data_IF_373370443845
#
_entry.id   IF_373370443845
#
_cell.length_a   1.000
_cell.length_b   1.000
_cell.length_c   1.000
_cell.angle_alpha   90.00
_cell.angle_beta   90.00
_cell.angle_gamma   90.00
#
_symmetry.space_group_name_H-M   'P 1'
#
loop_
_entity.id
_entity.type
_entity.pdbx_description
1 polymer ?
#
# COMPACT_ATOMS: atom_id res chain seq x y z
N UNK A 1 -21.68 0.50 7.02
CA UNK A 1 -20.20 0.26 5.96
C UNK A 1 -20.60 0.64 4.63
N UNK A 2 -21.37 -0.61 4.18
CA UNK A 2 -21.23 -0.69 2.74
C UNK A 2 -22.50 0.83 2.12
N UNK A 3 -23.58 1.04 2.86
CA UNK A 3 -24.20 1.91 2.55
C UNK A 3 -23.84 3.41 2.65
N UNK A 4 -22.47 3.65 3.58
CA UNK A 4 -21.61 5.11 3.62
C UNK A 4 -21.07 4.77 2.51
N UNK A 5 -20.09 3.98 1.45
CA UNK A 5 -19.62 4.05 0.71
C UNK A 5 -20.77 4.22 -0.89
N UNK A 6 -21.47 3.49 -0.74
CA UNK A 6 -22.66 3.32 -1.90
C UNK A 6 -23.01 5.07 -1.82
N UNK A 7 -23.80 5.35 -0.49
CA UNK A 7 -23.43 7.07 -0.37
C UNK A 7 -23.05 8.08 -1.58
N UNK A 8 -21.65 7.75 -0.97
CA UNK A 8 -20.17 8.69 -1.39
C UNK A 8 -19.95 8.07 -2.65
N UNK A 9 -19.96 7.38 -3.41
CA UNK A 9 -20.01 6.86 -4.82
C UNK A 9 -20.80 7.49 -5.38
N UNK A 10 -21.87 7.48 -5.13
CA UNK A 10 -23.12 8.07 -5.42
C UNK A 10 -23.11 9.65 -6.30
N UNK A 11 -22.35 9.85 -4.98
CA UNK A 11 -22.22 11.77 -4.89
C UNK A 11 -21.14 11.81 -5.65
N UNK A 12 -20.16 11.16 -5.89
CA UNK A 12 -18.77 11.33 -6.94
C UNK A 12 -19.06 11.29 -8.18
N UNK A 13 -20.12 10.34 -8.63
CA UNK A 13 -20.75 10.22 -9.76
C UNK A 13 -21.81 11.24 -10.27
N UNK A 14 -22.21 12.04 -9.40
CA UNK A 14 -23.19 12.78 -9.71
C UNK A 14 -22.58 14.26 -9.80
N UNK A 15 -21.51 14.25 -9.46
CA UNK A 15 -20.25 15.22 -9.92
C UNK A 15 -19.13 14.93 -10.73
N UNK A 16 -19.53 13.88 -11.53
CA UNK A 16 -18.47 13.42 -12.68
C UNK A 16 -17.13 12.81 -12.62
N UNK A 17 -16.80 12.47 -11.10
CA UNK A 17 -15.53 12.45 -10.87
C UNK A 17 -15.34 11.15 -11.25
N UNK A 18 -16.53 9.73 -11.44
CA UNK A 18 -16.43 8.71 -12.20
C UNK A 18 -16.84 8.62 -13.50
N UNK A 19 -16.55 7.91 -14.54
CA UNK A 19 -17.51 7.36 -15.25
C UNK A 19 -18.11 6.17 -14.62
N UNK A 20 -19.11 5.66 -15.65
CA UNK A 20 -20.63 5.12 -15.37
C UNK A 20 -19.94 3.49 -15.10
N UNK A 21 -19.23 2.71 -16.05
CA UNK A 21 -18.34 1.85 -15.69
C UNK A 21 -17.15 1.67 -14.22
N UNK A 22 -16.98 2.38 -13.69
CA UNK A 22 -15.95 2.92 -12.94
C UNK A 22 -17.14 2.81 -11.59
N UNK A 23 -17.94 3.57 -11.81
CA UNK A 23 -19.10 3.97 -10.45
C UNK A 23 -19.80 2.53 -10.02
N UNK A 24 -19.91 1.59 -10.93
CA UNK A 24 -20.52 0.62 -10.86
C UNK A 24 -19.94 -0.61 -10.80
N UNK A 25 -18.62 -0.75 -11.32
CA UNK A 25 -17.46 -1.53 -10.11
C UNK A 25 -17.43 -1.30 -9.21
N UNK A 26 -17.01 -0.07 -8.67
CA UNK A 26 -16.66 0.22 -6.98
C UNK A 26 -17.71 0.24 -6.27
N UNK A 27 -19.17 0.23 -6.90
CA UNK A 27 -20.48 0.14 -5.45
C UNK A 27 -20.02 -1.46 -5.03
N UNK A 28 -20.81 -1.40 -4.19
CA UNK A 28 -20.82 -2.39 -3.07
C UNK A 28 -21.87 -3.15 -3.05
N UNK A 29 -21.90 -4.51 -3.46
CA UNK A 29 -23.13 -5.15 -3.60
C UNK A 29 -22.90 -6.41 -2.89
N UNK A 30 -24.03 -7.13 -2.10
CA UNK A 30 -24.02 -8.43 -1.64
C UNK A 30 -22.33 -8.45 -0.80
N UNK A 31 -21.89 -7.73 0.01
CA UNK A 31 -20.91 -7.81 0.12
C UNK A 31 -20.82 -8.59 1.81
N UNK A 32 -19.74 -9.23 2.42
CA UNK A 32 -19.22 -9.86 3.21
C UNK A 32 -18.38 -9.58 4.37
N UNK A 33 -18.54 -9.68 5.65
CA UNK A 33 -17.48 -9.24 6.80
C UNK A 33 -16.21 -9.96 6.15
N UNK A 34 -14.94 -8.72 6.40
CA UNK A 34 -13.68 -9.21 6.37
C UNK A 34 -13.41 -10.40 7.90
N UNK A 35 -12.30 -11.56 7.29
CA UNK A 35 -12.28 -12.72 8.61
C UNK A 35 -10.86 -12.13 8.52
N UNK A 36 -10.68 -12.66 9.87
CA UNK A 36 -9.02 -12.90 10.45
C UNK A 36 -8.78 -14.16 10.28
N UNK A 37 -8.01 -14.71 9.97
CA UNK A 37 -7.19 -16.05 9.58
C UNK A 37 -6.20 -15.96 9.82
N UNK A 38 -5.34 -17.19 10.84
CA UNK A 38 -3.87 -17.64 11.51
C UNK A 38 -2.93 -18.32 10.28
N UNK A 39 -1.74 -18.18 9.89
CA UNK A 39 -0.70 -19.00 9.14
C UNK A 39 0.18 -18.87 9.91
N UNK A 40 0.77 -20.65 10.14
CA UNK A 40 2.15 -20.74 10.25
C UNK A 40 3.28 -20.15 10.02
N UNK A 41 4.19 -19.46 9.90
CA UNK A 41 5.53 -18.98 9.39
C UNK A 41 6.21 -20.34 9.55
N UNK A 42 6.58 -20.83 8.58
CA UNK A 42 7.28 -22.73 8.44
C UNK A 42 8.72 -22.52 8.89
N UNK A 43 8.96 -21.05 8.37
CA UNK A 43 10.56 -20.84 8.08
C UNK A 43 11.32 -20.49 9.51
N UNK A 44 10.53 -20.14 10.49
CA UNK A 44 11.26 -19.97 11.43
C UNK A 44 11.19 -21.40 12.65
N UNK A 45 12.53 -21.47 13.31
CA UNK A 45 12.57 -22.25 14.85
C UNK A 45 12.10 -22.21 15.66
N UNK A 46 11.52 -21.14 15.95
CA UNK A 46 10.12 -21.08 16.63
C UNK A 46 8.44 -20.56 15.53
N UNK A 47 7.43 -21.39 15.83
CA UNK A 47 6.20 -21.25 14.93
C UNK A 47 5.43 -19.80 15.25
N UNK A 48 6.22 -18.76 14.36
CA UNK A 48 5.58 -17.83 14.53
C UNK A 48 3.99 -17.36 13.91
N UNK A 49 3.18 -17.25 14.05
CA UNK A 49 1.58 -16.98 13.71
C UNK A 49 1.53 -15.77 13.06
N UNK A 50 0.94 -15.47 11.90
CA UNK A 50 1.00 -14.65 10.59
C UNK A 50 -0.47 -14.06 10.62
N UNK A 51 -1.13 -13.38 11.27
CA UNK A 51 -2.26 -12.86 11.56
C UNK A 51 -2.54 -12.21 9.59
N UNK A 52 -3.42 -12.60 8.90
CA UNK A 52 -4.09 -11.85 7.75
C UNK A 52 -5.72 -11.99 8.01
N UNK A 53 -6.17 -10.59 7.40
CA UNK A 53 -7.13 -10.30 7.45
C UNK A 53 -7.95 -10.57 5.97
N UNK A 54 -8.68 -11.39 5.39
CA UNK A 54 -9.52 -11.63 4.23
C UNK A 54 -10.00 -11.03 3.85
N UNK A 55 -9.88 -9.77 3.08
CA UNK A 55 -10.82 -9.26 2.51
C UNK A 55 -11.83 -9.01 1.02
N UNK A 56 -11.83 -10.07 0.64
CA UNK A 56 -12.16 -10.90 -0.41
C UNK A 56 -13.57 -10.61 -0.57
N UNK A 57 -14.11 -9.55 -1.05
CA UNK A 57 -16.08 -9.87 -1.25
C UNK A 57 -16.39 -8.78 -0.43
N UNK A 58 -15.46 -8.04 0.48
CA UNK A 58 -15.72 -6.89 1.53
C UNK A 58 -16.13 -5.91 1.01
N UNK A 59 -17.17 -4.76 1.54
CA UNK A 59 -17.05 -3.49 0.89
C UNK A 59 -16.75 -2.97 0.02
N UNK A 60 -15.35 -2.31 0.61
CA UNK A 60 -14.14 -1.88 0.14
C UNK A 60 -13.09 -2.45 -0.39
N UNK A 61 -13.33 -3.89 -1.33
CA UNK A 61 -12.76 -4.93 -2.32
C UNK A 61 -12.41 -3.57 -3.53
N UNK A 62 -13.64 -3.76 -4.58
CA UNK A 62 -13.45 -2.96 -5.93
C UNK A 62 -12.99 -1.45 -5.48
N UNK A 63 -12.83 -0.84 -4.49
CA UNK A 63 -12.77 0.58 -4.16
C UNK A 63 -11.26 0.22 -3.76
N UNK A 64 -11.12 -0.69 -3.00
CA UNK A 64 -9.22 -0.83 -2.81
C UNK A 64 -8.73 -1.30 -3.92
N UNK A 65 -9.10 -1.91 -5.10
CA UNK A 65 -8.07 -2.15 -6.44
C UNK A 65 -8.64 -0.65 -7.41
N UNK A 66 -9.89 -0.22 -7.33
CA UNK A 66 -9.42 1.25 -7.68
C UNK A 66 -7.96 2.20 -7.64
N UNK A 67 -7.92 2.47 -5.98
CA UNK A 67 -7.32 3.28 -5.65
C UNK A 67 -5.75 2.20 -5.73
N UNK A 68 -5.88 1.44 -5.66
CA UNK A 68 -4.50 0.59 -5.63
C UNK A 68 -4.38 1.13 -7.27
N UNK A 69 -4.86 0.75 -8.39
CA UNK A 69 -4.57 0.83 -9.79
C UNK A 69 -4.55 2.52 -10.07
N UNK A 70 -5.05 3.14 -9.88
CA UNK A 70 -4.83 4.59 -9.50
C UNK A 70 -3.33 4.85 -9.22
N UNK A 71 -3.01 4.92 -8.18
CA UNK A 71 -1.56 4.55 -7.03
C UNK A 71 -0.73 4.03 -7.89
N UNK A 72 -1.14 3.06 -8.44
CA UNK A 72 0.32 2.13 -9.02
C UNK A 72 0.27 3.02 -10.89
N UNK A 73 -0.24 3.94 -11.21
CA UNK A 73 -0.42 4.29 -12.76
C UNK A 73 0.47 6.07 -11.91
N UNK A 74 0.21 6.36 -10.95
CA UNK A 74 0.40 7.61 -10.09
C UNK A 74 2.30 7.69 -9.95
N UNK A 75 2.67 6.10 -9.15
CA UNK A 75 3.68 6.33 -8.67
C UNK A 75 4.71 5.74 -9.80
N UNK A 76 6.12 6.68 -9.44
CA UNK A 76 6.83 6.50 -10.44
C UNK A 76 7.61 5.23 -9.79
N UNK A 77 8.92 4.52 -10.60
CA UNK A 77 10.23 3.54 -9.78
C UNK A 77 11.23 4.21 -8.98
N UNK A 78 11.82 3.85 -7.77
CA UNK A 78 12.24 4.21 -7.09
C UNK A 78 13.63 3.90 -7.74
N UNK A 79 14.65 4.98 -7.68
CA UNK A 79 16.04 4.71 -7.88
C UNK A 79 16.64 3.74 -7.97
N UNK A 80 16.03 2.98 -6.26
CA UNK A 80 16.90 2.07 -6.05
C UNK A 80 16.25 0.69 -6.09
N UNK A 81 15.29 0.61 -7.10
CA UNK A 81 14.30 -0.22 -7.10
C UNK A 81 14.84 -1.84 -7.35
N UNK A 82 15.25 -2.73 -7.14
CA UNK A 82 15.26 -4.10 -7.62
C UNK A 82 14.28 -4.84 -8.19
N UNK A 83 14.06 -5.09 -9.17
CA UNK A 83 12.93 -6.17 -9.61
C UNK A 83 12.80 -7.51 -8.69
N UNK A 84 13.97 -8.29 -9.23
CA UNK A 84 14.16 -9.42 -8.78
C UNK A 84 15.25 -10.13 -7.86
N UNK A 85 15.37 -10.79 -7.51
CA UNK A 85 16.55 -11.72 -6.91
C UNK A 85 17.54 -11.96 -7.72
N UNK A 86 17.52 -12.42 -8.72
CA UNK A 86 18.25 -12.96 -9.72
C UNK A 86 19.20 -11.71 -10.38
N UNK A 87 18.25 -10.68 -10.62
CA UNK A 87 18.58 -8.92 -10.69
C UNK A 87 19.84 -8.52 -9.73
N UNK A 88 19.49 -8.97 -8.59
CA UNK A 88 20.31 -8.36 -7.35
C UNK A 88 21.39 -9.33 -7.39
N UNK A 89 21.16 -10.42 -7.85
CA UNK A 89 22.28 -11.27 -7.79
C UNK A 89 23.76 -11.05 -9.22
N UNK A 90 22.71 -10.53 -10.09
CA UNK A 90 24.05 -10.44 -10.92
C UNK A 90 24.67 -8.89 -10.80
N UNK A 91 23.69 -7.86 -10.16
CA UNK A 91 24.20 -6.90 -9.55
C UNK A 91 25.78 -6.52 -8.41
N UNK A 92 25.41 -7.19 -7.74
CA UNK A 92 26.72 -7.94 -6.48
C UNK A 92 27.61 -8.45 -6.97
N UNK A 93 27.54 -9.54 -8.02
CA UNK A 93 28.69 -10.07 -8.78
C UNK A 93 29.78 -9.17 -9.59
N UNK A 94 28.97 -7.76 -9.71
CA UNK A 94 29.62 -7.00 -10.65
C UNK A 94 30.46 -6.08 -9.94
N UNK A 95 30.05 -6.15 -8.28
CA UNK A 95 30.67 -5.40 -7.45
C UNK A 95 31.75 -5.74 -6.85
N UNK A 96 32.97 -5.51 -6.66
CA UNK A 96 34.42 -5.28 -6.21
C UNK A 96 35.11 -4.42 -5.05
N UNK A 97 34.15 -5.58 -3.76
CA UNK A 97 34.91 -5.16 -2.51
C UNK A 97 35.77 -4.88 -2.08
N UNK A 98 36.65 -4.11 -1.07
CA UNK A 98 37.51 -3.65 -0.93
C UNK A 98 37.45 -4.68 0.37
N UNK A 99 38.85 -4.71 1.56
CA UNK A 99 39.29 -5.94 2.54
C UNK A 99 38.46 -5.32 3.74
N UNK A 100 37.67 -3.93 3.75
CA UNK A 100 37.18 -3.16 4.93
C UNK A 100 35.96 -2.70 4.59
N UNK A 101 35.57 -3.48 3.60
CA UNK A 101 33.91 -3.24 3.06
C UNK A 101 33.22 -4.05 3.93
N UNK A 102 32.11 -3.74 4.51
CA UNK A 102 31.18 -4.89 4.94
C UNK A 102 29.95 -4.70 4.35
N UNK A 103 28.96 -6.17 4.42
CA UNK A 103 27.51 -6.05 3.49
C UNK A 103 26.87 -6.09 4.90
N UNK A 104 26.23 -5.32 5.05
CA UNK A 104 24.90 -5.28 6.02
C UNK A 104 23.44 -5.47 5.36
N UNK A 105 22.70 -6.25 5.88
CA UNK A 105 20.97 -6.63 5.43
C UNK A 105 20.60 -6.12 6.57
N UNK A 106 19.39 -5.67 6.27
CA UNK A 106 18.27 -5.16 7.02
C UNK A 106 17.15 -5.44 7.12
N UNK A 107 16.77 -6.23 7.19
CA UNK A 107 15.09 -6.43 7.36
C UNK A 107 13.93 -5.76 8.68
N UNK A 108 12.64 -5.55 7.76
CA UNK A 108 11.49 -4.39 8.48
C UNK A 108 10.92 -5.68 8.72
N UNK A 109 10.69 -5.26 10.44
CA UNK A 109 9.67 -6.04 11.13
C UNK A 109 8.40 -5.94 11.02
N UNK A 110 7.61 -6.45 10.55
CA UNK A 110 6.06 -6.39 10.30
C UNK A 110 5.90 -5.48 9.47
N UNK A 111 6.50 -5.09 8.49
CA UNK A 111 6.06 -4.07 7.58
C UNK A 111 4.60 -3.72 7.78
N UNK A 112 3.35 -4.24 6.96
CA UNK A 112 1.89 -3.86 7.36
C UNK A 112 1.47 -3.59 7.94
N UNK A 113 1.63 -3.91 9.17
CA UNK A 113 1.40 -3.98 10.67
C UNK A 113 2.09 -2.79 11.22
N UNK A 114 3.08 -2.07 10.78
CA UNK A 114 3.99 -1.20 11.15
C UNK A 114 3.59 -0.02 10.55
N UNK A 115 3.27 0.49 9.34
CA UNK A 115 3.34 1.22 8.63
C UNK A 115 2.25 2.41 8.87
N UNK A 116 2.42 4.15 9.38
CA UNK A 116 1.72 4.99 9.62
C UNK A 116 0.99 5.13 8.66
N UNK A 117 -0.63 4.60 8.87
CA UNK A 117 -1.72 4.73 7.66
C UNK A 117 -1.87 6.19 7.25
N UNK A 118 -1.74 7.37 8.39
CA UNK A 118 -2.63 8.47 8.13
C UNK A 118 -1.31 8.85 6.84
N UNK A 119 0.19 8.90 7.65
CA UNK A 119 1.88 9.72 6.66
C UNK A 119 1.73 8.92 5.43
N UNK A 120 1.39 7.50 5.33
CA UNK A 120 0.95 7.27 4.04
C UNK A 120 -0.35 7.45 2.99
N UNK A 121 -1.34 7.25 3.43
CA UNK A 121 -2.30 8.18 2.57
C UNK A 121 -2.43 9.67 2.03
N UNK A 122 -1.34 10.24 3.35
CA UNK A 122 -0.67 11.69 2.73
C UNK A 122 -0.37 11.49 1.86
N UNK A 123 1.05 10.70 1.42
CA UNK A 123 2.02 10.33 0.45
C UNK A 123 1.20 10.02 -0.76
N UNK A 124 0.29 9.06 -0.82
CA UNK A 124 -0.19 8.65 -1.92
C UNK A 124 -1.41 9.93 -2.83
N UNK A 125 -1.86 10.51 -1.51
CA UNK A 125 -2.56 11.70 -2.21
C UNK A 125 -1.44 12.84 -2.82
N UNK A 126 -0.13 12.94 -2.37
CA UNK A 126 0.43 13.70 -2.70
C UNK A 126 1.54 13.33 -4.48
N UNK A 127 1.45 11.86 -4.28
CA UNK A 127 1.99 11.45 -5.47
C UNK A 127 1.14 11.44 -6.74
N UNK A 128 -0.36 11.19 -6.11
CA UNK A 128 -1.40 11.42 -7.54
C UNK A 128 -1.83 12.82 -7.71
N UNK A 129 -1.43 13.47 -6.63
CA UNK A 129 -2.04 15.23 -7.33
C UNK A 129 -0.88 15.71 -7.80
N UNK A 130 0.11 15.18 -7.78
CA UNK A 130 1.51 15.55 -8.65
C UNK A 130 1.95 15.18 -9.97
N UNK A 131 1.45 14.19 -9.93
CA UNK A 131 0.90 13.30 -11.47
C UNK A 131 0.18 13.92 -12.05
N UNK A 132 -1.32 14.27 -11.42
CA UNK A 132 -2.20 15.00 -11.97
C UNK A 132 -2.08 16.67 -12.47
N UNK A 133 -0.95 17.21 -11.93
CA UNK A 133 -0.16 18.27 -12.60
C UNK A 133 0.14 18.41 -13.53
N UNK A 134 0.65 17.18 -14.09
CA UNK A 134 1.56 16.76 -15.41
C UNK A 134 0.61 16.33 -16.33
N UNK A 135 -0.40 15.51 -16.22
CA UNK A 135 -1.33 14.95 -16.48
C UNK A 135 -2.99 14.57 -15.89
N UNK A 136 -3.37 15.75 -15.93
CA UNK A 136 -5.09 15.69 -15.57
C UNK A 136 -5.70 14.46 -15.67
N UNK A 137 -5.50 13.76 -16.87
CA UNK A 137 -6.05 12.60 -17.32
C UNK A 137 -6.55 11.76 -16.39
N UNK A 138 -5.50 11.40 -15.48
CA UNK A 138 -5.33 10.42 -14.61
C UNK A 138 -6.18 9.97 -13.46
N UNK A 139 -6.84 11.89 -13.26
CA UNK A 139 -8.21 11.61 -12.19
C UNK A 139 -8.95 12.69 -11.92
N UNK A 140 -10.16 12.76 -11.95
CA UNK A 140 -10.75 13.78 -12.11
C UNK A 140 -10.96 14.11 -10.23
N UNK A 141 -11.02 13.13 -9.38
CA UNK A 141 -10.82 13.54 -7.85
C UNK A 141 -9.89 14.56 -7.43
N UNK A 142 -10.67 15.35 -6.50
CA UNK A 142 -9.68 16.13 -5.65
C UNK A 142 -9.00 15.55 -4.71
N UNK A 143 -8.17 16.33 -3.81
CA UNK A 143 -7.41 16.10 -2.38
C UNK A 143 -8.17 15.37 -1.46
N UNK A 144 -9.54 16.38 -1.37
CA UNK A 144 -10.48 15.25 -0.47
C UNK A 144 -10.99 14.57 -0.89
N UNK A 145 -11.65 14.67 -2.00
CA UNK A 145 -12.30 13.15 -2.31
C UNK A 145 -11.42 12.00 -2.32
N UNK A 146 -9.99 12.31 -2.79
CA UNK A 146 -8.92 11.10 -2.66
C UNK A 146 -8.35 10.96 -1.22
N UNK A 147 -8.20 11.68 -0.27
CA UNK A 147 -8.81 11.23 1.33
C UNK A 147 -9.79 10.21 1.67
N UNK A 148 -10.96 10.88 1.40
CA UNK A 148 -11.64 10.29 2.31
C UNK A 148 -11.79 8.59 1.39
N UNK A 149 -11.33 8.48 -0.05
CA UNK A 149 -11.45 7.32 -0.80
C UNK A 149 -10.60 6.37 0.24
N UNK A 150 -9.32 6.34 -0.33
CA UNK A 150 -8.10 5.97 0.88
C UNK A 150 -8.65 5.88 2.37
N UNK A 151 -9.38 6.45 3.30
CA UNK A 151 -9.69 6.16 4.23
C UNK A 151 -10.55 5.47 4.65
N UNK A 152 -11.92 5.13 3.62
CA UNK A 152 -12.63 4.30 3.18
C UNK A 152 -11.79 2.89 3.43
N UNK A 153 -10.80 2.53 2.28
CA UNK A 153 -10.24 1.81 1.84
C UNK A 153 -9.55 1.03 3.20
N UNK A 154 -9.16 1.44 3.82
CA UNK A 154 -7.82 1.35 5.32
C UNK A 154 -8.46 2.11 5.95
N UNK A 155 -9.12 2.50 6.93
CA UNK A 155 -9.38 3.14 8.07
C UNK A 155 -10.89 2.22 8.50
N UNK A 156 -11.31 1.98 9.81
CA UNK A 156 -12.12 1.60 10.33
C UNK A 156 -12.57 0.20 9.86
N UNK A 157 -11.59 -0.52 9.45
CA UNK A 157 -12.12 -1.90 8.71
C UNK A 157 -12.63 -2.57 9.43
N UNK A 158 -13.89 -3.09 9.71
CA UNK A 158 -14.65 -4.22 10.65
C UNK A 158 -14.38 -5.48 9.92
N UNK A 159 -13.68 -6.57 10.33
CA UNK A 159 -13.21 -8.13 10.74
C UNK A 159 -13.56 -8.81 12.11
N UNK A 160 -14.01 -10.01 11.62
CA UNK A 160 -14.26 -10.83 12.38
C UNK A 160 -13.55 -12.15 12.78
N UNK A 161 -12.80 -12.01 14.12
CA UNK A 161 -12.37 -13.37 14.72
C UNK A 161 -13.07 -14.05 15.41
N UNK A 162 -13.45 -15.38 15.28
CA UNK A 162 -14.37 -16.16 15.73
C UNK A 162 -15.91 -15.62 15.46
N UNK A 163 -16.37 -15.27 16.59
CA UNK A 163 -17.92 -14.61 16.74
C UNK A 163 -17.68 -12.99 16.95
N UNK A 164 -16.46 -12.54 17.19
CA UNK A 164 -16.53 -11.15 17.83
C UNK A 164 -15.68 -10.19 16.64
N UNK A 165 -16.19 -9.35 16.57
CA UNK A 165 -16.28 -7.95 15.71
C UNK A 165 -15.32 -6.93 16.25
N UNK A 166 -13.95 -6.96 15.39
CA UNK A 166 -12.54 -6.15 15.85
C UNK A 166 -12.67 -5.09 14.60
N UNK A 167 -11.99 -3.98 15.12
CA UNK A 167 -11.41 -3.09 14.00
C UNK A 167 -9.96 -2.83 13.93
N UNK A 168 -9.80 -3.12 12.69
CA UNK A 168 -8.34 -2.38 12.71
C UNK A 168 -8.06 -1.03 12.94
N UNK A 169 -7.20 -0.46 14.13
CA UNK A 169 -7.02 0.92 14.34
C UNK A 169 -5.16 1.47 13.86
N UNK A 170 -4.52 0.74 13.14
CA UNK A 170 -3.48 1.14 12.57
C UNK A 170 -2.77 0.33 11.65
N UNK A 171 -1.71 0.26 10.98
CA UNK A 171 -0.88 -0.14 9.76
C UNK A 171 -1.94 -0.93 9.06
N UNK A 172 -2.15 -1.71 7.72
CA UNK A 172 -2.95 -2.33 6.47
C UNK A 172 -2.87 -3.37 6.55
N UNK A 173 -3.89 -4.21 6.57
CA UNK A 173 -4.28 -5.97 6.27
C UNK A 173 -3.47 -6.01 5.09
N UNK A 174 -2.73 -6.98 5.05
CA UNK A 174 -1.81 -7.32 4.75
C UNK A 174 -2.56 -8.60 3.13
N UNK A 175 -3.78 -8.67 3.44
CA UNK A 175 -4.50 -9.17 1.81
C UNK A 175 -5.15 -8.23 1.15
N UNK A 176 -5.12 -6.73 1.94
CA UNK A 176 -5.71 -5.50 1.22
C UNK A 176 -4.62 -5.13 -0.19
N UNK A 177 -5.56 -5.45 -1.31
CA UNK A 177 -5.00 -4.77 -2.61
C UNK A 177 -4.21 -3.40 -2.60
N UNK A 178 -4.54 -2.62 -1.63
CA UNK A 178 -3.48 -0.83 -1.35
C UNK A 178 -2.38 -1.25 -0.22
N UNK A 179 -2.32 -2.48 0.21
CA UNK A 179 -1.33 -2.66 1.38
C UNK A 179 -0.15 -2.69 0.69
N UNK A 180 0.46 -3.87 -0.33
CA UNK A 180 1.62 -3.27 -1.16
C UNK A 180 1.81 -1.82 -1.13
N UNK A 181 1.06 -1.24 -2.02
CA UNK A 181 1.18 -0.37 -2.50
C UNK A 181 1.78 0.79 -2.30
N UNK A 182 1.24 0.87 -0.59
CA UNK A 182 1.17 1.97 0.57
C UNK A 182 2.45 1.47 1.30
N UNK A 183 3.25 0.42 1.38
CA UNK A 183 4.06 0.10 1.80
C UNK A 183 5.60 0.29 1.01
N UNK A 184 5.12 -0.26 -0.47
CA UNK A 184 6.29 0.18 -1.02
C UNK A 184 6.04 1.85 -1.28
N UNK A 185 5.58 2.77 -1.13
CA UNK A 185 5.99 4.14 -1.39
C UNK A 185 6.32 4.91 0.27
N UNK A 186 5.66 4.17 0.76
CA UNK A 186 6.58 4.89 2.25
C UNK A 186 7.54 4.56 2.38
N UNK A 187 7.93 3.24 1.98
CA UNK A 187 9.57 2.82 2.33
C UNK A 187 10.60 3.49 1.20
N UNK A 188 9.62 3.67 0.09
CA UNK A 188 10.30 5.13 -1.18
C UNK A 188 10.75 6.13 -0.30
N UNK A 189 9.78 6.52 0.16
CA UNK A 189 9.69 8.03 1.30
C UNK A 189 10.87 8.07 2.42
N UNK A 190 10.93 6.68 3.29
CA UNK A 190 12.37 6.56 3.55
C UNK A 190 13.90 6.47 2.93
N UNK A 191 13.43 6.14 2.11
CA UNK A 191 15.28 5.81 1.27
C UNK A 191 15.34 7.34 1.07
N UNK A 192 13.89 8.12 0.62
CA UNK A 192 14.91 9.33 0.28
C UNK A 192 14.90 10.38 1.09
N UNK A 193 14.55 10.12 2.66
CA UNK A 193 15.20 10.70 3.49
C UNK A 193 16.86 10.22 4.08
N UNK A 194 16.53 8.63 3.78
CA UNK A 194 18.54 8.46 3.86
C UNK A 194 19.35 8.60 2.91
N UNK A 195 19.15 9.42 1.68
CA UNK A 195 19.84 9.06 0.65
C UNK A 195 21.21 9.89 0.71
N UNK A 196 20.73 11.55 1.42
CA UNK A 196 21.80 12.57 1.96
C UNK A 196 22.69 12.08 2.60
N UNK A 197 22.30 10.94 3.82
CA UNK A 197 23.05 10.50 4.77
C UNK A 197 24.20 9.37 3.77
N UNK A 198 23.63 8.38 3.00
CA UNK A 198 24.31 7.46 2.05
C UNK A 198 25.30 8.15 0.95
N UNK A 199 24.69 9.16 0.56
CA UNK A 199 25.40 9.80 -0.36
C UNK A 199 26.66 10.55 0.41
N UNK A 200 26.61 11.32 1.68
CA UNK A 200 27.61 11.49 2.43
C UNK A 200 28.51 10.34 3.09
N UNK A 201 28.04 9.34 3.32
CA UNK A 201 28.96 8.40 3.43
C UNK A 201 29.36 7.44 2.38
N UNK A 202 29.27 7.81 1.43
CA UNK A 202 29.43 7.03 0.31
C UNK A 202 29.15 5.45 -0.01
N UNK A 203 27.85 5.35 0.87
CA UNK A 203 27.22 3.93 1.20
C UNK A 203 26.42 3.55 -0.40
N UNK A 204 27.06 2.03 -0.73
CA UNK A 204 26.35 1.73 -1.71
C UNK A 204 24.87 0.92 -1.16
N UNK A 205 23.90 1.66 -1.38
CA UNK A 205 22.41 1.09 -0.93
C UNK A 205 22.00 0.35 -1.79
N UNK A 206 20.89 -0.83 -1.95
CA UNK A 206 20.11 -1.56 -2.53
C UNK A 206 18.75 -1.88 -1.91
N UNK A 207 17.62 -1.87 -2.62
CA UNK A 207 16.45 -1.46 -1.72
C UNK A 207 15.44 -2.61 -2.56
N UNK A 208 14.46 -3.06 -2.20
CA UNK A 208 13.15 -4.13 -2.97
C UNK A 208 11.86 -3.83 -2.29
#
# INVERSE_FOLDING_TARGET
>A
MEAKLNCRIGELKRLNRFNEGAHNWIRAVATRCSVLFCQPKVQKKVCLIHSVISTTNSYNYNLSKYMTDLLENAKGKSTSHIKDSFSFSKLIQQQTPSKNDYMISLDVESLFTSIPVHESIGLAIETILQKKTNDPSITKLDKRELKQLFELCVKNMPFRFYSELYQQIDGVSMKSSLAPVLADLFMTHIESKLKDFEDSHKIKTYYR
#
